data_IF_156741403193
#
_entry.id   IF_156741403193
#
_cell.length_a   1.000
_cell.length_b   1.000
_cell.length_c   1.000
_cell.angle_alpha   90.00
_cell.angle_beta   90.00
_cell.angle_gamma   90.00
#
_symmetry.space_group_name_H-M   'P 1'
#
loop_
_entity.id
_entity.type
_entity.pdbx_description
1 polymer ?
#
# COMPACT_ATOMS: atom_id res chain seq x y z
N UNK A 1 17.88 28.49 -10.40
CA UNK A 1 16.70 27.01 -10.36
C UNK A 1 16.79 25.58 -9.98
N UNK A 2 17.77 24.75 -10.53
CA UNK A 2 18.16 23.96 -10.23
C UNK A 2 18.26 23.50 -8.95
N UNK A 3 18.46 24.13 -8.02
CA UNK A 3 19.04 24.18 -6.43
C UNK A 3 17.79 24.32 -5.41
N UNK A 4 16.78 25.00 -6.25
CA UNK A 4 15.62 25.71 -5.19
C UNK A 4 14.80 24.19 -5.49
N UNK A 5 14.56 23.65 -7.04
CA UNK A 5 13.89 21.97 -6.94
C UNK A 5 14.60 21.05 -6.05
N UNK A 6 16.06 20.87 -6.18
CA UNK A 6 16.26 19.85 -5.44
C UNK A 6 15.96 20.11 -3.59
N UNK A 7 16.57 21.24 -2.89
CA UNK A 7 15.60 21.61 -1.63
C UNK A 7 14.21 21.39 -1.37
N UNK A 8 13.25 21.54 -2.05
CA UNK A 8 12.07 21.34 -2.20
C UNK A 8 12.04 20.00 -2.19
N UNK A 9 12.15 18.96 -3.14
CA UNK A 9 11.87 17.76 -3.21
C UNK A 9 12.77 17.11 -2.27
N UNK A 10 14.28 17.01 -1.50
CA UNK A 10 14.30 16.51 -0.28
C UNK A 10 13.58 16.84 0.88
N UNK A 11 12.66 17.98 0.95
CA UNK A 11 12.01 18.22 1.93
C UNK A 11 10.77 17.35 2.09
N UNK A 12 10.37 17.75 1.17
CA UNK A 12 8.84 16.34 0.44
C UNK A 12 9.07 14.48 1.02
N UNK A 13 10.51 14.64 1.03
CA UNK A 13 11.05 13.02 0.89
C UNK A 13 10.11 12.64 2.45
N UNK A 14 11.26 12.93 3.09
CA UNK A 14 10.70 12.32 4.78
C UNK A 14 9.13 12.57 5.09
N UNK A 15 8.01 13.20 4.55
CA UNK A 15 6.75 13.61 4.29
C UNK A 15 6.16 12.47 3.53
N UNK A 16 6.92 12.26 2.66
CA UNK A 16 5.84 11.13 1.70
C UNK A 16 6.54 9.60 2.49
N UNK A 17 7.48 9.67 2.89
CA UNK A 17 7.99 8.30 3.76
C UNK A 17 7.26 8.03 4.94
N UNK A 18 7.01 9.29 5.90
CA UNK A 18 5.88 8.96 6.84
C UNK A 18 4.74 8.74 6.58
N UNK A 19 3.95 9.61 5.67
CA UNK A 19 2.73 8.92 5.04
C UNK A 19 2.54 7.44 4.53
N UNK A 20 3.67 6.80 3.79
CA UNK A 20 3.41 5.59 3.28
C UNK A 20 3.87 4.51 4.49
N UNK A 21 4.80 5.34 5.51
CA UNK A 21 4.78 4.19 6.38
C UNK A 21 3.39 4.18 7.43
N UNK A 22 2.74 5.59 7.67
CA UNK A 22 1.88 5.16 8.86
C UNK A 22 0.55 5.49 8.78
N UNK A 23 0.24 5.92 7.15
CA UNK A 23 -0.91 6.20 6.71
C UNK A 23 -1.62 5.28 5.79
N UNK A 24 -0.95 4.90 4.89
CA UNK A 24 -1.19 3.62 4.02
C UNK A 24 -0.07 3.37 2.78
N UNK A 25 -0.33 2.07 2.56
CA UNK A 25 0.63 1.74 0.87
C UNK A 25 0.22 0.93 0.10
N UNK A 26 0.34 0.99 -1.08
CA UNK A 26 0.30 0.12 -2.49
C UNK A 26 0.91 -1.57 -1.85
N UNK A 27 0.19 -2.36 -2.37
CA UNK A 27 0.92 -3.78 -2.41
C UNK A 27 0.39 -4.24 -3.85
N UNK A 28 1.52 -5.33 -4.14
CA UNK A 28 1.05 -5.81 -5.27
C UNK A 28 0.97 -7.29 -4.59
N UNK A 29 -0.16 -8.00 -5.20
CA UNK A 29 -0.72 -9.13 -5.04
C UNK A 29 -0.50 -10.33 -6.02
N UNK A 30 0.36 -10.89 -5.41
CA UNK A 30 1.09 -12.23 -6.60
C UNK A 30 0.85 -13.03 -5.84
N UNK A 31 0.56 -14.16 -6.78
CA UNK A 31 -0.41 -15.30 -6.41
C UNK A 31 -2.05 -15.82 -6.74
N UNK A 32 -2.18 -17.26 -6.21
CA UNK A 32 -3.17 -17.70 -6.81
C UNK A 32 -4.65 -18.17 -5.25
N UNK A 33 -3.30 -17.59 -4.09
CA UNK A 33 -3.91 -18.06 -2.68
C UNK A 33 -4.91 -17.25 -2.07
N UNK A 34 -5.31 -15.82 -2.79
CA UNK A 34 -6.55 -14.71 -2.55
C UNK A 34 -7.39 -14.71 -3.93
N UNK A 35 -7.71 -15.60 -4.57
CA UNK A 35 -8.95 -16.12 -5.54
C UNK A 35 -9.47 -16.67 -4.76
N UNK A 36 -11.22 -16.37 -5.14
CA UNK A 36 -11.59 -15.51 -6.31
C UNK A 36 -11.83 -13.95 -5.75
N UNK A 37 -11.26 -13.51 -4.90
CA UNK A 37 -11.45 -12.57 -4.60
C UNK A 37 -10.78 -11.20 -5.18
N UNK A 38 -9.40 -11.68 -5.15
CA UNK A 38 -8.16 -10.89 -5.33
C UNK A 38 -7.34 -11.90 -6.98
N UNK A 39 -7.40 -11.18 -8.37
CA UNK A 39 -6.97 -11.79 -9.39
C UNK A 39 -8.04 -12.80 -9.87
N UNK A 40 -8.95 -12.18 -9.91
CA UNK A 40 -10.48 -12.80 -10.72
C UNK A 40 -10.26 -13.24 -12.27
N UNK A 41 -9.88 -14.30 -12.89
CA UNK A 41 -9.78 -14.63 -13.90
C UNK A 41 -8.32 -15.45 -13.99
N UNK A 42 -7.22 -15.42 -13.26
CA UNK A 42 -6.29 -16.13 -13.26
C UNK A 42 -4.97 -16.38 -14.40
N UNK A 43 -5.15 -15.32 -15.53
CA UNK A 43 -4.47 -15.13 -16.90
C UNK A 43 -3.26 -15.00 -16.25
N UNK A 44 -2.38 -15.89 -16.56
CA UNK A 44 -0.44 -15.57 -16.32
C UNK A 44 -0.54 -14.19 -16.80
N UNK A 45 0.03 -12.90 -15.46
CA UNK A 45 0.53 -11.99 -15.98
C UNK A 45 -0.40 -10.94 -15.30
N UNK A 46 -1.77 -10.95 -14.94
CA UNK A 46 -2.42 -9.84 -14.43
C UNK A 46 -2.17 -9.97 -13.01
N UNK A 47 -1.32 -9.26 -12.29
CA UNK A 47 -1.45 -8.99 -10.89
C UNK A 47 -2.19 -7.86 -10.42
N UNK A 48 -2.92 -7.74 -9.44
CA UNK A 48 -3.94 -6.83 -8.25
C UNK A 48 -3.18 -6.13 -7.89
N UNK A 49 -3.27 -4.59 -7.66
CA UNK A 49 -2.66 -3.63 -6.81
C UNK A 49 -3.76 -3.72 -5.51
N UNK A 50 -3.50 -3.80 -4.35
CA UNK A 50 -4.64 -3.06 -3.44
C UNK A 50 -3.60 -2.10 -2.75
N UNK A 51 -4.67 -0.98 -1.99
CA UNK A 51 -4.10 -0.19 -1.22
C UNK A 51 -4.25 -0.49 0.38
N UNK A 52 -3.74 -0.62 0.77
CA UNK A 52 -3.65 -1.03 2.42
C UNK A 52 -3.30 0.18 3.56
N UNK A 53 -4.66 0.23 4.34
CA UNK A 53 -5.07 1.39 4.90
C UNK A 53 -4.41 1.21 6.48
N UNK A 54 -3.39 1.67 6.62
CA UNK A 54 -2.57 1.67 8.64
C UNK A 54 -3.16 2.25 9.50
N UNK A 55 -3.69 3.48 8.51
CA UNK A 55 -3.80 4.27 10.16
C UNK A 55 -5.24 3.45 10.82
N UNK A 56 -5.98 2.59 10.39
CA UNK A 56 -7.22 2.02 11.11
C UNK A 56 -6.92 0.82 12.15
N UNK A 57 -5.59 0.62 11.81
CA UNK A 57 -4.64 -0.23 12.86
C UNK A 57 -4.25 0.00 13.87
N UNK A 58 -3.99 1.72 14.19
CA UNK A 58 -4.16 2.26 15.54
C UNK A 58 -4.69 1.87 16.77
N UNK A 59 -6.48 1.31 15.91
CA UNK A 59 -7.55 1.43 17.11
C UNK A 59 -7.72 -0.35 16.63
N UNK A 60 -7.24 -1.33 16.44
CA UNK A 60 -7.29 -2.41 16.13
C UNK A 60 -8.73 -2.32 15.96
N UNK A 61 -9.49 -1.70 15.15
CA UNK A 61 -10.71 -1.94 14.56
C UNK A 61 -10.58 -2.97 13.55
N UNK A 62 -10.18 -4.03 13.91
CA UNK A 62 -10.04 -5.54 12.86
C UNK A 62 -11.28 -6.14 13.24
N UNK A 63 -12.32 -6.37 12.29
CA UNK A 63 -13.09 -7.57 11.87
C UNK A 63 -12.76 -8.60 11.20
N UNK A 64 -13.34 -9.86 11.56
CA UNK A 64 -13.44 -10.92 10.49
C UNK A 64 -13.71 -10.78 9.13
N UNK A 65 -13.28 -11.60 8.25
CA UNK A 65 -13.63 -11.45 6.63
C UNK A 65 -12.56 -10.12 6.06
N UNK A 66 -11.94 -9.10 6.94
CA UNK A 66 -11.12 -8.36 6.64
C UNK A 66 -9.45 -8.80 6.10
N UNK A 67 -9.20 -8.73 4.97
CA UNK A 67 -8.08 -8.70 4.23
C UNK A 67 -7.08 -8.03 4.90
N UNK A 68 -6.05 -8.17 5.22
CA UNK A 68 -4.78 -7.78 6.07
C UNK A 68 -3.93 -8.21 5.62
N UNK A 69 -2.41 -7.33 5.89
CA UNK A 69 -1.05 -7.11 5.16
C UNK A 69 -0.59 -7.66 6.73
N UNK A 70 0.12 -8.99 6.87
CA UNK A 70 1.63 -9.55 7.64
C UNK A 70 2.38 -8.86 7.02
N UNK A 71 3.17 -7.78 8.01
CA UNK A 71 4.09 -7.35 7.79
C UNK A 71 5.85 -7.53 8.13
#
# INVERSE_FOLDING_TARGET
MLMHVLKQTALNLPIVLFVTKNVGSFAKVDGDSMIPTLNPGGKKGKSDYVFLWKWSMREFDISRGQVVALM
#
